data_IF_873861641931
#
_entry.id   IF_873861641931
#
_cell.length_a   1.000
_cell.length_b   1.000
_cell.length_c   1.000
_cell.angle_alpha   90.00
_cell.angle_beta   90.00
_cell.angle_gamma   90.00
#
_symmetry.space_group_name_H-M   'P 1'
#
loop_
_entity.id
_entity.type
_entity.pdbx_description
1 polymer ?
#
# COMPACT_ATOMS: atom_id res chain seq x y z
N UNK A 1 8.35 28.74 0.30
CA UNK A 1 7.14 27.43 -0.40
C UNK A 1 6.49 26.83 1.04
N UNK A 2 5.79 26.94 1.79
CA UNK A 2 4.90 26.33 2.33
C UNK A 2 4.43 24.60 2.20
N UNK A 3 4.97 23.55 3.09
CA UNK A 3 4.51 22.49 2.80
C UNK A 3 2.98 22.54 2.81
N UNK A 4 2.28 21.88 2.37
CA UNK A 4 0.65 21.28 2.90
C UNK A 4 0.50 20.78 4.09
N UNK A 5 -0.42 20.94 4.73
CA UNK A 5 -0.71 20.11 6.21
C UNK A 5 -1.34 19.06 5.84
N UNK A 6 -1.22 17.71 6.69
CA UNK A 6 -1.82 16.79 6.24
C UNK A 6 -2.37 16.00 7.89
N UNK A 7 -3.70 15.87 7.35
CA UNK A 7 -4.63 15.30 8.58
C UNK A 7 -4.02 13.99 9.26
N UNK A 8 -4.11 13.20 8.57
CA UNK A 8 -3.67 11.94 8.69
C UNK A 8 -2.69 11.07 7.92
N UNK A 9 -1.85 10.34 8.29
CA UNK A 9 -1.12 9.83 7.41
C UNK A 9 -1.37 7.82 8.13
N UNK A 10 -1.44 7.05 7.03
CA UNK A 10 -0.98 5.42 7.62
C UNK A 10 -0.27 4.88 6.85
N UNK A 11 0.58 4.06 7.19
CA UNK A 11 1.72 3.05 6.53
C UNK A 11 1.23 1.57 6.62
N UNK A 12 0.75 1.08 5.60
CA UNK A 12 0.37 -0.75 5.46
C UNK A 12 2.06 -1.57 4.56
N UNK A 13 2.90 -2.25 5.74
CA UNK A 13 3.97 -3.13 5.31
C UNK A 13 3.02 -3.95 4.16
N UNK A 14 3.47 -4.16 2.70
CA UNK A 14 2.88 -5.07 2.10
C UNK A 14 4.15 -6.10 1.74
N UNK A 15 5.44 -5.66 2.25
CA UNK A 15 6.63 -6.77 1.79
C UNK A 15 7.70 -6.15 2.68
N UNK A 16 7.89 -7.30 3.32
CA UNK A 16 9.24 -7.16 4.35
C UNK A 16 10.00 -8.37 4.06
N UNK A 17 11.21 -8.70 4.97
CA UNK A 17 11.53 -9.61 5.23
C UNK A 17 11.26 -10.79 5.85
N UNK A 18 10.53 -10.31 6.81
CA UNK A 18 10.26 -11.11 7.94
C UNK A 18 8.16 -10.93 8.40
N UNK A 19 7.53 -12.45 8.29
CA UNK A 19 6.09 -11.92 8.56
C UNK A 19 5.99 -13.28 9.97
N UNK A 20 5.18 -12.62 10.53
CA UNK A 20 4.53 -13.38 12.08
C UNK A 20 3.47 -13.13 12.46
N UNK A 21 2.80 -14.03 12.06
CA UNK A 21 0.69 -14.04 12.44
C UNK A 21 0.62 -13.94 13.32
N UNK A 22 1.62 -14.76 14.69
CA UNK A 22 0.86 -14.77 16.04
C UNK A 22 1.34 -14.46 16.56
N UNK A 23 1.69 -12.56 15.96
CA UNK A 23 2.54 -11.51 17.03
C UNK A 23 0.76 -10.30 17.27
N UNK A 24 0.73 -10.54 18.06
CA UNK A 24 -0.49 -9.20 18.55
C UNK A 24 -0.55 -7.82 17.96
N UNK A 25 -1.58 -7.36 18.14
CA UNK A 25 -1.61 -5.91 17.50
C UNK A 25 -1.33 -5.01 18.53
N UNK A 26 -0.21 -4.28 18.48
CA UNK A 26 -0.26 -3.14 19.14
C UNK A 26 -0.85 -2.04 19.15
N UNK A 27 -0.44 -0.61 19.82
CA UNK A 27 -0.97 1.41 19.48
C UNK A 27 -0.67 1.32 18.18
N UNK A 28 0.60 1.24 18.16
CA UNK A 28 0.91 1.51 16.59
C UNK A 28 1.20 0.66 15.13
N UNK A 29 1.04 -0.42 15.31
CA UNK A 29 0.82 -1.66 14.95
C UNK A 29 -0.11 -2.51 14.73
N UNK A 30 -1.39 -2.39 13.83
CA UNK A 30 -2.19 -3.53 13.69
C UNK A 30 -1.77 -4.06 12.73
N UNK A 31 -1.82 -5.74 13.19
CA UNK A 31 -1.59 -6.79 12.24
C UNK A 31 -3.11 -7.76 11.59
N UNK A 32 -2.49 -8.17 10.60
CA UNK A 32 -4.27 -8.37 9.51
C UNK A 32 -4.70 -9.45 10.48
N UNK A 33 -6.08 -9.49 10.10
CA UNK A 33 -6.65 -10.37 11.10
C UNK A 33 -6.45 -11.74 10.68
N UNK A 34 -6.46 -12.81 11.82
CA UNK A 34 -5.80 -14.24 11.44
C UNK A 34 -7.60 -15.02 10.61
N UNK A 35 -8.64 -14.32 10.58
CA UNK A 35 -9.77 -14.71 9.66
C UNK A 35 -10.49 -13.89 9.09
N UNK A 36 -10.78 -13.70 7.89
CA UNK A 36 -11.65 -13.24 7.30
C UNK A 36 -13.15 -13.52 7.43
N UNK A 37 -14.10 -12.72 7.80
CA UNK A 37 -15.20 -12.87 8.51
C UNK A 37 -15.39 -14.56 9.10
N UNK A 38 -17.05 -14.23 9.52
CA UNK A 38 -17.40 -15.97 10.12
C UNK A 38 -16.98 -16.96 9.43
N UNK A 39 -15.66 -17.12 8.48
CA UNK A 39 -15.32 -18.10 8.01
C UNK A 39 -14.62 -18.69 8.06
N UNK A 40 -14.06 -20.32 8.14
CA UNK A 40 -13.46 -21.18 9.30
C UNK A 40 -11.81 -21.39 8.87
N UNK A 41 -11.61 -20.60 7.75
CA UNK A 41 -10.81 -20.55 7.00
C UNK A 41 -9.88 -19.66 6.79
N UNK A 42 -9.00 -19.91 7.18
CA UNK A 42 -7.91 -18.48 7.84
C UNK A 42 -7.80 -18.13 5.82
N UNK A 43 -7.50 -16.57 5.65
CA UNK A 43 -6.84 -16.34 4.81
C UNK A 43 -5.78 -16.90 4.21
N UNK A 44 -4.87 -16.55 2.82
CA UNK A 44 -3.77 -17.08 3.10
C UNK A 44 -2.81 -16.27 3.81
N UNK A 45 -1.39 -17.04 3.83
CA UNK A 45 -0.90 -16.12 5.03
C UNK A 45 0.09 -15.29 4.07
N UNK A 46 0.31 -14.13 4.72
CA UNK A 46 1.34 -13.15 4.40
C UNK A 46 2.62 -13.70 3.86
N UNK A 47 3.07 -13.47 2.36
CA UNK A 47 4.77 -13.44 1.95
C UNK A 47 5.62 -12.76 2.46
N UNK A 48 6.89 -13.57 3.19
CA UNK A 48 7.74 -12.80 2.98
C UNK A 48 8.51 -12.46 2.08
N UNK A 49 9.32 -11.98 1.49
CA UNK A 49 11.26 -12.18 1.07
C UNK A 49 11.58 -11.22 0.99
N UNK A 50 12.83 -10.95 0.58
CA UNK A 50 13.74 -10.28 0.44
C UNK A 50 13.37 -8.81 -0.08
N UNK A 51 13.24 -8.09 0.37
CA UNK A 51 12.41 -6.62 -0.75
C UNK A 51 11.74 -5.94 0.45
N UNK A 52 10.61 -5.17 -0.25
CA UNK A 52 10.15 -4.06 0.29
C UNK A 52 9.13 -3.74 -0.71
N UNK A 53 7.91 -3.57 0.15
CA UNK A 53 6.98 -2.37 -0.43
C UNK A 53 5.61 -1.87 0.87
N UNK A 54 5.45 -0.99 1.17
CA UNK A 54 4.93 -0.19 1.79
C UNK A 54 3.49 0.36 0.98
N UNK A 55 1.86 0.40 1.29
CA UNK A 55 1.23 1.46 0.81
C UNK A 55 1.16 2.10 2.07
N UNK A 56 1.15 3.92 1.53
CA UNK A 56 1.13 4.70 2.22
C UNK A 56 -0.02 5.75 2.01
N UNK A 57 -1.26 5.85 3.23
CA UNK A 57 -2.03 6.84 2.82
C UNK A 57 -2.34 8.04 3.41
N UNK A 58 -2.43 9.28 2.99
CA UNK A 58 -2.12 10.51 3.23
C UNK A 58 -3.38 11.70 2.97
N UNK A 59 -3.75 11.65 3.80
CA UNK A 59 -5.41 12.57 4.03
C UNK A 59 -5.01 13.72 4.02
N UNK A 60 -5.86 15.12 4.00
CA UNK A 60 -5.88 16.07 3.90
C UNK A 60 -7.23 16.91 3.89
N UNK A 61 -8.04 17.71 4.99
CA UNK A 61 -8.88 18.07 4.90
C UNK A 61 -8.45 20.01 4.25
N UNK A 62 -8.14 19.46 2.83
CA UNK A 62 -7.93 20.83 2.35
C UNK A 62 -9.58 21.49 1.94
N UNK A 63 -9.73 22.87 3.06
CA UNK A 63 -11.21 23.16 2.68
C UNK A 63 -11.21 24.01 1.78
N UNK A 64 -10.54 24.26 0.63
CA UNK A 64 -10.33 24.85 -0.17
C UNK A 64 -11.25 23.99 -1.06
N UNK A 65 -11.18 22.69 -1.35
CA UNK A 65 -11.42 21.67 -2.08
C UNK A 65 -13.20 21.18 -1.90
N UNK A 66 -13.51 21.68 -0.83
CA UNK A 66 -15.00 21.28 0.04
C UNK A 66 -15.64 21.85 -0.90
N UNK A 67 -15.82 23.34 -1.51
CA UNK A 67 -16.77 23.96 -2.00
C UNK A 67 -17.31 23.20 -3.23
N UNK A 68 -17.22 22.12 -3.65
CA UNK A 68 -17.51 21.72 -5.17
C UNK A 68 -17.72 19.98 -5.26
N UNK A 69 -17.82 19.59 -4.32
CA UNK A 69 -18.12 17.96 -3.97
C UNK A 69 -17.99 17.51 -2.55
N UNK A 70 -19.72 16.86 -2.79
CA UNK A 70 -19.80 16.14 -1.69
C UNK A 70 -18.76 15.20 -0.69
N UNK A 71 -18.56 15.12 0.51
CA UNK A 71 -17.92 14.66 1.27
C UNK A 71 -16.90 13.28 0.71
N UNK A 72 -15.97 13.79 0.46
CA UNK A 72 -14.05 12.93 0.53
C UNK A 72 -13.35 13.44 0.48
N UNK A 73 -12.69 12.89 1.67
CA UNK A 73 -11.10 13.08 2.15
C UNK A 73 -10.49 13.19 1.03
N UNK A 74 -9.73 14.36 0.72
CA UNK A 74 -8.60 13.72 -0.68
C UNK A 74 -7.92 12.92 0.20
N UNK A 75 -7.73 11.98 -0.16
CA UNK A 75 -6.85 10.76 -0.11
C UNK A 75 -5.74 10.69 -1.04
N UNK A 76 -4.19 10.65 -0.56
CA UNK A 76 -3.44 10.58 -1.52
C UNK A 76 -2.69 9.00 -1.37
N UNK A 77 -3.41 7.67 -2.26
CA UNK A 77 -2.46 6.70 -2.02
C UNK A 77 -1.33 6.23 -2.87
N UNK A 78 -0.12 6.24 -2.01
CA UNK A 78 1.55 5.92 -2.71
C UNK A 78 2.05 4.68 -2.76
N UNK A 79 1.91 3.70 -3.53
CA UNK A 79 2.65 2.82 -3.45
C UNK A 79 4.40 3.18 -3.50
N UNK A 80 5.18 2.59 -2.62
CA UNK A 80 6.14 3.04 -2.22
C UNK A 80 7.25 1.33 -2.03
N UNK A 81 8.29 1.21 -3.64
CA UNK A 81 8.44 0.39 -3.89
C UNK A 81 7.70 -1.55 -3.94
N UNK A 82 8.39 -1.87 -4.99
CA UNK A 82 7.42 -3.17 -5.38
C UNK A 82 8.15 -4.82 -5.55
N UNK A 83 8.74 -4.83 -4.34
CA UNK A 83 8.91 -6.20 -3.70
C UNK A 83 9.91 -6.73 -4.81
N UNK A 84 10.39 -8.37 -4.48
CA UNK A 84 11.40 -8.97 -5.35
C UNK A 84 10.97 -9.83 -6.26
N UNK A 85 9.37 -10.15 -5.84
CA UNK A 85 9.04 -11.77 -6.90
C UNK A 85 7.88 -10.44 -8.04
N UNK A 86 7.40 -11.31 -8.67
CA UNK A 86 6.31 -10.80 -9.63
C UNK A 86 4.91 -11.27 -9.07
N UNK A 87 4.61 -11.62 -7.78
CA UNK A 87 3.80 -11.84 -7.13
C UNK A 87 3.41 -11.56 -5.79
N UNK A 88 4.77 -12.06 -5.35
CA UNK A 88 4.84 -11.24 -3.23
C UNK A 88 3.94 -10.10 -3.14
N UNK A 89 4.14 -8.90 -3.21
CA UNK A 89 3.41 -7.82 -2.99
C UNK A 89 1.73 -7.96 -3.52
N UNK A 90 1.54 -8.00 -5.01
CA UNK A 90 0.18 -8.42 -5.47
C UNK A 90 -0.29 -9.82 -4.57
N UNK A 91 -0.32 -10.26 -3.80
CA UNK A 91 -1.22 -11.34 -3.24
C UNK A 91 -1.07 -11.19 -1.61
N UNK A 92 0.20 -9.95 -1.62
CA UNK A 92 -0.24 -9.87 -0.01
C UNK A 92 -1.65 -8.73 0.14
N UNK A 93 -1.54 -7.53 -0.81
CA UNK A 93 -2.04 -6.61 -1.20
C UNK A 93 -3.68 -6.89 -1.76
N UNK A 94 -3.51 -7.82 -1.90
CA UNK A 94 -5.06 -8.78 -2.17
C UNK A 94 -5.81 -9.93 -1.01
N UNK A 95 -4.42 -10.11 -0.33
CA UNK A 95 -5.30 -10.91 0.83
C UNK A 95 -5.87 -9.79 2.05
N UNK A 96 -4.94 -8.27 1.92
CA UNK A 96 -5.78 -7.45 2.59
C UNK A 96 -6.83 -6.76 2.52
N UNK A 97 -7.11 -7.22 0.90
CA UNK A 97 -8.51 -6.36 0.12
C UNK A 97 -7.99 -4.68 -0.01
N UNK A 98 -6.85 -4.81 -0.42
CA UNK A 98 -6.50 -2.91 -1.16
C UNK A 98 -6.79 -3.31 -2.53
N UNK A 99 -7.49 -1.80 -3.15
CA UNK A 99 -8.02 -2.02 -3.92
C UNK A 99 -6.85 -1.19 -4.98
N UNK A 100 -5.83 -1.73 -6.42
CA UNK A 100 -4.90 -1.77 -6.84
C UNK A 100 -5.49 -0.25 -7.47
N UNK A 101 -6.66 -0.01 -7.90
CA UNK A 101 -7.11 1.44 -8.78
C UNK A 101 -7.14 2.40 -7.55
N UNK A 102 -7.02 2.26 -6.99
CA UNK A 102 -6.96 2.74 -5.59
C UNK A 102 -5.32 3.89 -5.57
N UNK A 103 -4.99 3.41 -6.05
CA UNK A 103 -3.35 4.01 -6.23
C UNK A 103 -3.14 4.53 -6.97
N UNK A 104 -2.69 6.52 -6.41
CA UNK A 104 -2.26 7.18 -6.75
C UNK A 104 -0.90 7.83 -7.94
N UNK A 105 -0.11 6.82 -7.19
CA UNK A 105 1.10 7.11 -7.58
C UNK A 105 2.06 6.07 -7.26
N UNK A 106 3.51 5.09 -7.79
CA UNK A 106 4.36 4.40 -7.44
C UNK A 106 5.58 5.10 -7.49
N UNK A 107 6.32 5.08 -6.41
CA UNK A 107 7.24 5.85 -6.34
C UNK A 107 8.70 4.17 -5.69
N UNK A 108 9.75 4.47 -6.45
CA UNK A 108 10.51 3.44 -6.72
C UNK A 108 11.67 4.30 -5.63
N UNK A 109 12.38 3.71 -4.79
CA UNK A 109 13.56 4.18 -3.96
C UNK A 109 14.59 4.11 -4.79
N UNK A 110 15.01 2.92 -5.23
CA UNK A 110 15.94 2.93 -5.95
C UNK A 110 16.29 1.56 -7.28
N UNK A 111 17.04 1.54 -7.98
CA UNK A 111 16.63 0.69 -8.96
C UNK A 111 17.42 -0.84 -8.84
N UNK A 112 17.49 -1.46 -7.34
CA UNK A 112 17.76 -2.85 -7.01
C UNK A 112 16.21 -3.68 -7.38
N UNK A 113 16.52 -5.14 -7.97
CA UNK A 113 15.37 -5.96 -8.08
C UNK A 113 14.56 -6.04 -7.34
N UNK A 114 15.11 -6.13 -5.93
CA UNK A 114 14.33 -6.38 -5.02
C UNK A 114 13.20 -5.31 -4.61
N UNK A 115 13.26 -3.90 -5.01
CA UNK A 115 12.53 -3.20 -5.01
C UNK A 115 11.39 -2.87 -6.05
N UNK A 116 11.84 -3.11 -6.97
CA UNK A 116 10.82 -2.94 -8.36
C UNK A 116 10.36 -4.09 -9.65
N UNK A 117 11.08 -5.32 -9.06
CA UNK A 117 10.52 -6.38 -9.50
C UNK A 117 9.26 -6.84 -9.63
N UNK A 118 8.36 -6.68 -8.94
CA UNK A 118 6.78 -6.85 -8.78
C UNK A 118 5.86 -5.81 -9.60
N UNK A 119 6.62 -4.30 -10.07
CA UNK A 119 5.93 -3.36 -10.69
C UNK A 119 5.29 -4.25 -11.75
N UNK A 120 5.75 -4.80 -12.46
CA UNK A 120 4.90 -5.28 -14.22
C UNK A 120 3.29 -5.30 -13.58
N UNK A 121 3.82 -6.81 -12.45
CA UNK A 121 2.47 -6.82 -12.05
C UNK A 121 1.30 -6.37 -11.60
N UNK A 122 1.68 -5.30 -10.49
CA UNK A 122 1.46 -4.49 -9.58
C UNK A 122 0.18 -3.53 -10.93
N UNK A 123 1.26 -3.11 -12.38
CA UNK A 123 0.74 -2.69 -13.36
C UNK A 123 -0.51 -2.74 -13.88
N UNK A 124 -0.31 -4.58 -13.93
CA UNK A 124 -1.30 -4.92 -14.69
C UNK A 124 -2.66 -4.66 -14.16
N UNK A 125 -2.34 -4.32 -12.59
CA UNK A 125 -4.15 -4.30 -12.08
C UNK A 125 -4.48 -2.97 -11.64
N UNK A 126 -3.63 -2.16 -12.46
CA UNK A 126 -4.53 -0.75 -12.16
C UNK A 126 -4.97 -0.06 -13.89
N UNK A 127 -6.05 -0.08 -13.74
CA UNK A 127 -6.99 0.41 -15.21
C UNK A 127 -7.08 1.70 -15.66
N UNK A 128 -6.47 2.72 -14.63
CA UNK A 128 -6.66 3.92 -14.56
C UNK A 128 -4.84 4.41 -15.04
N UNK A 129 -4.99 5.49 -15.92
CA UNK A 129 -3.77 6.41 -15.54
C UNK A 129 -2.96 6.28 -13.95
N UNK A 130 -1.58 6.47 -13.57
CA UNK A 130 -1.24 6.95 -12.85
C UNK A 130 0.41 7.40 -13.04
N UNK A 131 1.34 7.98 -12.05
CA UNK A 131 2.33 8.48 -12.13
C UNK A 131 3.32 7.47 -11.22
N UNK A 132 4.10 7.68 -12.18
CA UNK A 132 5.54 6.38 -12.06
C UNK A 132 6.70 7.37 -11.56
N UNK A 133 7.09 7.33 -10.42
CA UNK A 133 8.29 8.42 -10.14
C UNK A 133 9.61 7.34 -9.50
N UNK A 134 10.27 7.57 -10.71
CA UNK A 134 11.42 6.87 -10.51
C UNK A 134 12.76 8.06 -9.83
N UNK A 135 13.86 7.18 -8.96
CA UNK A 135 15.08 7.85 -8.38
C UNK A 135 15.68 8.34 -9.86
N UNK A 136 16.55 9.86 -10.06
CA UNK A 136 17.14 10.16 -10.60
C UNK A 136 18.72 9.71 -10.75
#
# INVERSE_FOLDING_TARGET
MTLPEIDSLSITLLMDNYTDRLLPSSLIAIRPPMMKNEQFLPPPPPVAEHGFSALIRVASNDSMAYQNKGESLNENIILFDCGTSENGVVSNAETLGINFNSINSVILSHGHFDHFTGLPSILKRIDKPHQINLPS
#
